data_IF_931536154972
#
_entry.id   IF_931536154972
#
_cell.length_a   1.000
_cell.length_b   1.000
_cell.length_c   1.000
_cell.angle_alpha   90.00
_cell.angle_beta   90.00
_cell.angle_gamma   90.00
#
_symmetry.space_group_name_H-M   'P 1'
#
loop_
_entity.id
_entity.type
_entity.pdbx_description
1 polymer ?
#
# COMPACT_ATOMS: atom_id res chain seq x y z
N UNK A 1 9.30 13.06 4.81
CA UNK A 1 9.64 11.68 4.39
C UNK A 1 9.06 12.25 2.55
N UNK A 2 8.11 12.70 2.87
CA UNK A 2 7.64 13.43 1.51
C UNK A 2 8.65 14.40 0.41
N UNK A 3 8.74 15.20 1.36
CA UNK A 3 9.96 15.97 0.94
C UNK A 3 10.92 15.43 0.50
N UNK A 4 11.81 14.32 1.50
CA UNK A 4 12.86 13.53 0.65
C UNK A 4 12.73 12.68 -0.54
N UNK A 5 10.99 12.29 -0.87
CA UNK A 5 10.73 11.61 -1.77
C UNK A 5 10.65 12.39 -3.20
N UNK A 6 9.95 13.89 -3.02
CA UNK A 6 9.81 14.68 -3.79
C UNK A 6 11.30 15.33 -4.76
N UNK A 7 12.39 15.27 -3.75
CA UNK A 7 13.71 15.61 -4.10
C UNK A 7 14.07 15.22 -5.41
N UNK A 8 13.37 14.66 -5.76
CA UNK A 8 14.36 13.50 -7.38
C UNK A 8 15.14 12.27 -6.80
N UNK A 9 15.54 12.26 -5.34
CA UNK A 9 16.58 11.31 -5.52
C UNK A 9 15.91 9.84 -5.25
N UNK A 10 16.68 8.94 -6.04
CA UNK A 10 15.81 7.18 -5.46
C UNK A 10 16.52 7.08 -4.43
N UNK A 11 15.52 6.34 -3.65
CA UNK A 11 15.62 5.45 -2.59
C UNK A 11 15.00 4.07 -3.11
N UNK A 12 15.05 3.09 -1.93
CA UNK A 12 14.91 1.91 -2.31
C UNK A 12 14.18 1.29 -0.92
N UNK A 13 13.03 1.12 -0.64
CA UNK A 13 12.79 0.36 0.27
C UNK A 13 13.38 -1.20 0.87
N UNK A 14 13.73 -1.30 2.37
CA UNK A 14 14.66 -2.05 2.52
C UNK A 14 13.97 -3.30 1.99
N UNK A 15 14.40 -4.48 1.42
CA UNK A 15 13.60 -5.93 1.42
C UNK A 15 13.95 -6.35 2.75
N UNK A 16 14.24 -6.34 3.75
CA UNK A 16 14.40 -7.38 4.98
C UNK A 16 13.02 -7.32 6.13
N UNK A 17 12.55 -6.07 6.04
CA UNK A 17 11.40 -5.48 6.57
C UNK A 17 10.03 -5.90 6.02
N UNK A 18 9.28 -6.26 6.67
CA UNK A 18 7.91 -6.15 6.22
C UNK A 18 7.41 -4.45 6.71
N UNK A 19 7.53 -4.10 5.61
CA UNK A 19 7.11 -2.55 5.38
C UNK A 19 6.97 -2.19 4.43
N UNK A 20 6.75 -0.91 4.31
CA UNK A 20 6.29 -0.16 2.97
C UNK A 20 5.29 1.33 3.37
N UNK A 21 5.15 2.07 1.56
CA UNK A 21 4.99 3.40 1.84
C UNK A 21 3.62 3.59 0.85
N UNK A 22 2.94 3.97 1.83
CA UNK A 22 1.75 4.56 0.76
C UNK A 22 2.13 5.76 0.24
N UNK A 23 2.11 6.00 -1.03
CA UNK A 23 2.73 7.32 -1.68
C UNK A 23 1.21 7.82 -2.06
N UNK A 24 0.68 9.28 -1.50
CA UNK A 24 -0.41 9.68 -2.24
C UNK A 24 -0.01 10.89 -2.72
N UNK A 25 -0.92 10.84 -3.79
CA UNK A 25 -0.87 11.97 -4.88
C UNK A 25 -1.98 12.39 -5.16
N UNK A 26 -2.45 13.29 -6.06
CA UNK A 26 -3.67 14.05 -6.37
C UNK A 26 -5.12 13.70 -5.87
N UNK A 27 -4.86 12.26 -7.18
CA UNK A 27 -5.82 11.64 -7.05
C UNK A 27 -5.76 10.44 -7.10
N UNK A 28 -5.08 9.79 -6.43
CA UNK A 28 -4.75 8.44 -6.33
C UNK A 28 -3.38 7.84 -5.14
N UNK A 29 -3.16 6.75 -5.11
CA UNK A 29 -2.05 6.36 -4.26
C UNK A 29 -1.41 5.16 -4.83
N UNK A 30 -0.26 5.14 -4.45
CA UNK A 30 0.48 4.19 -5.01
C UNK A 30 1.05 3.42 -3.77
N UNK A 31 1.06 2.01 -3.61
CA UNK A 31 2.06 1.05 -2.57
C UNK A 31 3.35 0.64 -3.05
N UNK A 32 4.42 1.15 -2.54
CA UNK A 32 5.68 0.50 -2.57
C UNK A 32 6.29 -0.13 -1.39
N UNK A 33 6.59 -1.42 -1.63
CA UNK A 33 6.34 -2.34 -0.77
C UNK A 33 7.91 -2.93 -0.65
N UNK A 34 8.80 -3.80 0.01
CA UNK A 34 10.00 -4.35 0.48
C UNK A 34 10.73 -4.02 -1.41
N UNK A 35 11.54 -3.58 -1.70
CA UNK A 35 12.27 -3.41 -1.90
C UNK A 35 12.27 -2.60 -3.66
N UNK A 36 11.19 -1.57 -3.60
CA UNK A 36 10.68 -0.99 -4.47
C UNK A 36 11.28 0.13 -4.12
N UNK A 37 11.71 0.86 -5.00
CA UNK A 37 12.03 2.10 -6.16
C UNK A 37 10.91 3.29 -5.21
N UNK A 38 11.37 4.04 -4.47
CA UNK A 38 10.85 5.34 -4.21
C UNK A 38 11.25 6.59 -4.41
N UNK A 39 10.64 7.81 -4.81
CA UNK A 39 11.38 8.57 -5.20
C UNK A 39 11.47 9.05 -6.91
N UNK A 40 12.77 10.01 -7.43
CA UNK A 40 12.90 9.90 -8.75
C UNK A 40 12.26 10.97 -9.38
N UNK A 41 11.56 10.55 -10.72
CA UNK A 41 10.60 10.97 -11.23
C UNK A 41 9.39 10.58 -11.41
N UNK A 42 9.14 9.56 -10.30
CA UNK A 42 8.00 8.83 -10.27
C UNK A 42 7.36 9.80 -8.99
N UNK A 43 7.59 10.28 -8.39
CA UNK A 43 7.48 10.13 -7.12
C UNK A 43 7.25 12.63 -6.68
N UNK A 44 7.67 12.94 -7.76
CA UNK A 44 7.54 14.29 -7.82
C UNK A 44 6.66 15.18 -7.74
N UNK A 45 5.73 14.32 -7.41
CA UNK A 45 4.43 14.84 -7.14
C UNK A 45 3.55 14.03 -6.10
N UNK A 46 4.27 13.95 -5.49
CA UNK A 46 3.91 13.17 -3.73
C UNK A 46 3.46 14.25 -3.16
N UNK A 47 2.20 14.06 -2.33
CA UNK A 47 1.66 15.28 -1.62
C UNK A 47 1.89 14.83 -0.25
N UNK A 48 1.84 13.50 0.24
CA UNK A 48 1.80 12.99 1.52
C UNK A 48 2.45 11.12 1.23
N UNK A 49 2.68 10.54 2.72
CA UNK A 49 3.68 10.00 2.76
C UNK A 49 2.82 8.67 4.05
N UNK A 50 2.65 7.88 3.80
CA UNK A 50 2.04 7.13 5.22
C UNK A 50 3.12 5.39 5.28
N UNK A 51 3.75 5.70 6.25
CA UNK A 51 4.35 5.07 6.61
C UNK A 51 3.67 3.49 7.01
N UNK A 52 3.90 2.22 6.48
CA UNK A 52 3.37 1.61 7.40
C UNK A 52 4.40 0.23 7.65
N UNK A 53 4.68 -0.04 8.98
CA UNK A 53 5.58 -1.25 9.52
C UNK A 53 6.46 -0.60 10.07
N UNK A 54 7.84 -0.77 9.89
CA UNK A 54 8.97 -0.52 9.74
C UNK A 54 10.24 -0.29 8.94
N UNK A 55 9.65 0.92 8.20
CA UNK A 55 10.14 0.99 6.97
C UNK A 55 11.88 1.86 6.99
N UNK A 56 12.19 1.25 6.24
CA UNK A 56 13.56 1.92 6.02
C UNK A 56 14.11 2.08 4.25
N UNK A 57 14.35 3.46 4.51
CA UNK A 57 14.86 3.65 3.38
C UNK A 57 16.35 3.82 2.84
N UNK A 58 16.80 2.94 1.73
CA UNK A 58 18.60 2.86 1.47
C UNK A 58 18.38 3.75 0.04
N UNK A 59 19.81 4.03 -0.06
CA UNK A 59 20.44 4.49 -1.27
C UNK A 59 21.31 2.74 -2.65
N UNK A 60 19.98 2.84 -3.83
CA UNK A 60 20.73 1.74 -4.56
C UNK A 60 22.49 2.64 -5.04
N UNK A 61 23.08 1.17 -4.88
CA UNK A 61 24.47 0.87 -5.06
C UNK A 61 24.78 1.08 -6.64
N UNK A 62 24.18 0.72 -7.15
CA UNK A 62 24.55 0.15 -9.03
C UNK A 62 23.01 0.59 -9.34
N UNK A 63 23.50 0.58 -11.07
CA UNK A 63 22.15 0.69 -11.76
C UNK A 63 21.26 -0.51 -11.79
N UNK A 64 22.31 -1.85 -11.39
CA UNK A 64 20.98 -2.57 -11.84
C UNK A 64 20.89 -3.08 -10.79
N UNK A 65 20.63 -2.07 -9.63
CA UNK A 65 19.85 -2.29 -8.54
C UNK A 65 18.80 -1.31 -8.42
N UNK A 66 19.10 -0.30 -8.92
CA UNK A 66 17.99 1.12 -9.29
C UNK A 66 17.08 0.27 -10.65
N UNK A 67 17.60 -0.56 -11.64
CA UNK A 67 16.87 -0.87 -12.31
C UNK A 67 15.99 -1.95 -11.94
N UNK A 68 16.02 -2.91 -10.80
CA UNK A 68 15.60 -4.08 -9.79
C UNK A 68 14.37 -3.19 -9.41
N UNK A 69 14.76 -2.06 -8.19
CA UNK A 69 13.79 -1.76 -7.78
C UNK A 69 12.57 -1.07 -8.60
N UNK A 70 13.09 -0.01 -9.36
CA UNK A 70 11.74 0.26 -10.77
C UNK A 70 11.24 -1.12 -10.93
N UNK A 71 11.27 -2.55 -11.50
CA UNK A 71 11.10 -3.29 -11.57
C UNK A 71 9.69 -3.76 -10.47
N UNK A 72 10.49 -3.57 -8.99
CA UNK A 72 9.44 -3.78 -7.93
C UNK A 72 8.63 -2.95 -7.81
N UNK A 73 8.85 -2.04 -7.84
CA UNK A 73 7.83 -0.98 -7.86
C UNK A 73 6.36 -0.89 -8.69
N UNK A 74 6.67 -1.37 -9.96
CA UNK A 74 6.05 -1.77 -10.84
C UNK A 74 4.88 -2.53 -11.01
N UNK A 75 5.47 -3.41 -9.88
CA UNK A 75 5.03 -4.92 -9.63
C UNK A 75 3.74 -4.41 -8.66
N UNK A 76 4.30 -3.78 -7.70
CA UNK A 76 3.28 -3.31 -6.62
C UNK A 76 2.22 -2.63 -7.00
N UNK A 77 2.29 -1.61 -7.89
CA UNK A 77 1.52 -0.78 -8.96
C UNK A 77 0.59 -1.80 -9.78
N UNK A 78 1.22 -2.99 -9.95
CA UNK A 78 -0.04 -3.66 -10.89
C UNK A 78 -0.74 -4.50 -10.13
N UNK A 79 -0.27 -5.11 -8.87
CA UNK A 79 -1.03 -5.54 -8.31
C UNK A 79 -2.17 -4.54 -7.58
N UNK A 80 -2.36 -3.52 -6.95
CA UNK A 80 -2.87 -2.68 -6.57
C UNK A 80 -3.99 -2.36 -7.65
N UNK A 81 -3.41 -2.28 -9.38
CA UNK A 81 -4.49 -2.11 -10.40
C UNK A 81 -5.51 -3.04 -10.36
N UNK A 82 -4.76 -4.01 -10.43
CA UNK A 82 -5.65 -5.88 -10.26
C UNK A 82 -6.60 -5.46 -9.29
N UNK A 83 -6.37 -5.05 -8.24
CA UNK A 83 -8.31 -4.54 -7.32
C UNK A 83 -8.76 -3.55 -8.06
N UNK A 84 -8.55 -2.75 -8.19
CA UNK A 84 -9.22 -1.34 -9.38
C UNK A 84 -10.22 -2.14 -10.25
N UNK A 85 -9.55 -2.99 -10.75
CA UNK A 85 -10.34 -3.26 -12.27
C UNK A 85 -11.86 -4.09 -11.74
N UNK A 86 -11.66 -4.40 -10.51
CA UNK A 86 -13.77 -4.72 -10.09
C UNK A 86 -14.21 -3.45 -10.01
N UNK A 87 -15.33 -3.90 -10.64
CA UNK A 87 -16.17 -2.62 -10.69
C UNK A 87 -17.36 -2.61 -9.30
N UNK A 88 -17.35 -3.00 -8.60
CA UNK A 88 -17.54 -3.07 -6.80
C UNK A 88 -17.11 -2.09 -6.08
N UNK A 89 -17.12 -1.23 -5.43
CA UNK A 89 -15.90 -0.60 -4.69
C UNK A 89 -16.27 -1.31 -2.93
N UNK A 90 -16.83 -2.37 -2.52
CA UNK A 90 -16.98 -3.25 -1.37
C UNK A 90 -16.11 -4.11 -2.05
N UNK A 91 -15.72 -5.02 -3.22
CA UNK A 91 -15.17 -5.76 -3.35
C UNK A 91 -13.54 -5.03 -3.39
N UNK A 92 -13.78 -3.96 -4.01
CA UNK A 92 -12.09 -3.40 -3.99
C UNK A 92 -11.71 -2.97 -2.85
N UNK A 93 -12.67 -2.65 -1.61
CA UNK A 93 -12.10 -2.78 -0.37
C UNK A 93 -11.67 -3.62 0.31
N UNK A 94 -12.05 -4.73 0.24
CA UNK A 94 -12.32 -6.06 0.64
C UNK A 94 -10.53 -6.43 0.37
N UNK A 95 -10.27 -6.55 -1.19
CA UNK A 95 -9.47 -6.88 -1.63
C UNK A 95 -8.15 -6.41 -1.36
N UNK A 96 -8.24 -5.06 -1.11
CA UNK A 96 -6.96 -4.31 -0.36
C UNK A 96 -6.99 -4.83 1.01
N UNK A 97 -7.58 -4.80 2.00
CA UNK A 97 -7.35 -4.78 3.31
C UNK A 97 -6.76 -6.08 3.31
N UNK A 98 -7.80 -7.47 2.61
CA UNK A 98 -6.95 -9.22 2.62
C UNK A 98 -5.84 -8.87 2.08
N UNK A 99 -5.30 -8.29 1.16
CA UNK A 99 -3.96 -8.27 0.63
C UNK A 99 -2.86 -7.69 1.66
N UNK A 100 -3.47 -6.68 2.23
CA UNK A 100 -2.36 -6.72 3.36
C UNK A 100 -2.37 -7.31 4.52
N UNK A 101 -3.46 -7.97 5.13
CA UNK A 101 -3.20 -9.15 5.76
C UNK A 101 -2.36 -9.81 6.00
N UNK A 102 -2.28 -10.17 4.41
CA UNK A 102 -0.93 -11.31 4.27
C UNK A 102 0.41 -10.82 4.49
N UNK A 103 0.79 -9.45 4.22
CA UNK A 103 2.09 -8.95 4.80
C UNK A 103 1.91 -8.22 6.22
N UNK A 104 1.03 -7.78 6.34
CA UNK A 104 1.14 -7.11 7.72
C UNK A 104 0.18 -7.93 8.78
N UNK A 105 0.24 -7.71 10.48
CA UNK A 105 0.07 -7.65 11.26
C UNK A 105 -1.49 -6.77 11.52
N UNK A 106 -2.82 -7.17 12.58
CA UNK A 106 -3.93 -6.20 12.34
C UNK A 106 -3.49 -4.74 12.98
N UNK A 107 -2.24 -4.71 14.25
CA UNK A 107 -2.16 -3.39 14.42
C UNK A 107 -1.83 -2.82 13.21
N UNK A 108 -0.33 -2.96 12.52
CA UNK A 108 0.17 -2.54 11.67
C UNK A 108 -1.39 -1.67 10.79
N UNK A 109 -1.76 -2.49 10.21
CA UNK A 109 -3.19 -2.31 9.41
C UNK A 109 -4.35 -1.39 10.06
N UNK A 110 -4.34 -1.40 11.22
CA UNK A 110 -5.47 -0.36 12.35
C UNK A 110 -5.14 0.82 12.03
N UNK A 111 -3.64 1.07 11.89
CA UNK A 111 -3.17 2.33 11.72
C UNK A 111 -2.79 3.22 10.82
N UNK A 112 -3.49 2.68 9.22
CA UNK A 112 -3.55 3.13 8.56
C UNK A 112 -4.92 3.09 8.07
N UNK A 113 -4.89 4.83 7.88
CA UNK A 113 -6.21 5.86 7.40
C UNK A 113 -7.20 5.22 6.34
N UNK A 114 -8.52 5.18 6.73
CA UNK A 114 -9.18 4.76 5.49
C UNK A 114 -8.88 5.41 4.27
N UNK A 115 -8.65 6.79 4.59
CA UNK A 115 -8.33 7.78 2.95
C UNK A 115 -7.11 7.12 2.68
N UNK A 116 -6.09 6.61 3.03
CA UNK A 116 -5.24 5.94 2.42
C UNK A 116 -5.40 5.07 1.67
N UNK A 117 -6.36 3.50 2.50
CA UNK A 117 -6.64 2.19 1.60
C UNK A 117 -7.22 2.78 0.51
N UNK A 118 -8.44 3.71 0.65
CA UNK A 118 -9.41 4.10 -0.05
C UNK A 118 -8.78 5.38 -1.86
N UNK A 119 -7.81 6.11 -1.58
CA UNK A 119 -6.76 6.47 -2.47
C UNK A 119 -6.31 5.36 -3.50
N UNK A 120 -6.17 4.18 -3.13
CA UNK A 120 -5.41 3.27 -3.31
C UNK A 120 -6.18 2.08 -4.48
N UNK A 121 -7.28 2.12 -3.79
CA UNK A 121 -8.18 1.28 -5.02
C UNK A 121 -9.37 2.15 -5.18
N UNK A 122 -9.33 3.37 -5.04
CA UNK A 122 -10.51 4.41 -5.69
C UNK A 122 -12.07 3.90 -5.32
N UNK A 123 -11.91 4.04 -3.93
CA UNK A 123 -13.49 3.91 -3.40
C UNK A 123 -13.44 4.97 -2.42
N UNK A 124 -14.67 5.23 -1.66
CA UNK A 124 -14.76 6.19 -0.64
C UNK A 124 -14.36 5.92 0.77
N UNK A 125 -13.23 6.27 1.61
CA UNK A 125 -13.17 6.23 2.96
C UNK A 125 -14.08 5.13 3.76
N UNK A 126 -15.54 5.81 3.19
CA UNK A 126 -16.51 5.11 4.15
C UNK A 126 -16.40 3.55 3.77
N UNK A 127 -16.47 3.45 2.95
CA UNK A 127 -16.63 1.79 1.96
C UNK A 127 -14.91 1.34 2.97
N UNK A 128 -13.89 2.01 2.84
CA UNK A 128 -13.03 1.06 3.54
C UNK A 128 -13.53 0.85 5.19
N UNK A 129 -14.11 1.79 5.64
CA UNK A 129 -14.39 1.82 7.03
C UNK A 129 -15.34 0.84 7.18
N UNK A 130 -16.15 0.49 6.68
CA UNK A 130 -17.17 -0.92 6.61
C UNK A 130 -16.96 -1.97 6.25
N UNK A 131 -15.86 -2.15 5.63
CA UNK A 131 -14.92 -3.01 5.19
C UNK A 131 -14.94 -3.88 6.21
N UNK A 132 -13.68 -2.86 6.81
CA UNK A 132 -13.00 -3.20 8.07
C UNK A 132 -13.60 -3.89 9.26
N UNK A 133 -15.04 -3.32 9.84
CA UNK A 133 -15.69 -3.61 10.60
C UNK A 133 -16.34 -5.34 9.89
N UNK A 134 -16.43 -5.70 8.79
CA UNK A 134 -17.03 -6.98 8.14
C UNK A 134 -16.04 -7.53 8.35
N UNK A 135 -14.89 -7.45 8.17
CA UNK A 135 -13.88 -7.99 8.30
C UNK A 135 -13.40 -8.73 10.05
N UNK A 136 -14.16 -8.17 11.08
CA UNK A 136 -13.80 -8.07 11.85
C UNK A 136 -15.01 -8.52 13.20
N UNK A 137 -15.68 -9.28 12.18
CA UNK A 137 -16.82 -9.60 12.89
C UNK A 137 -16.54 -10.80 12.87
N UNK A 138 -16.54 -11.27 14.41
CA UNK A 138 -15.42 -12.82 14.20
C UNK A 138 -16.62 -13.87 14.50
N UNK A 139 -17.76 -13.92 15.38
CA UNK A 139 -18.66 -14.76 14.96
C UNK A 139 -19.24 -15.12 13.89
N UNK A 140 -19.65 -14.49 13.14
CA UNK A 140 -20.29 -14.17 12.62
C UNK A 140 -20.14 -15.14 11.82
N UNK A 141 -19.20 -15.16 11.07
CA UNK A 141 -18.56 -16.40 10.57
C UNK A 141 -18.92 -17.53 10.67
N UNK A 142 -18.19 -17.64 11.28
CA UNK A 142 -17.62 -18.64 11.81
C UNK A 142 -18.72 -19.82 12.40
N UNK A 143 -19.32 -19.14 12.06
CA UNK A 143 -19.68 -20.24 13.08
C UNK A 143 -21.16 -20.65 12.46
N UNK A 144 -20.90 -20.29 11.76
CA UNK A 144 -21.41 -20.97 11.77
C UNK A 144 -21.80 -22.07 10.72
N UNK A 145 -21.27 -22.24 10.80
CA UNK A 145 -21.18 -22.90 10.57
C UNK A 145 -21.05 -24.15 11.01
N UNK A 146 -20.95 -24.38 11.21
CA UNK A 146 -21.27 -24.97 11.67
C UNK A 146 -21.49 -25.47 12.29
N UNK A 147 -22.18 -25.50 12.19
CA UNK A 147 -21.98 -25.47 12.68
C UNK A 147 -22.27 -26.20 12.75
#
# INVERSE_FOLDING_TARGET
MAQSIRSGHLLVVDRKRRSGLIILKEFHAEFAGPGAAVGGLFDEDCQAVIIIGDSCLMLPESPDERQEAYKIRRQWIRLAQQFTDHSLPTERARMILNQFEIYFDQDTIARVPDAAFAQLVGVLPNTIRLSRRSLHKPSLKVRTQAD
#
